data_IF_802185836248
#
_entry.id   IF_802185836248
#
_cell.length_a   1.000
_cell.length_b   1.000
_cell.length_c   1.000
_cell.angle_alpha   90.00
_cell.angle_beta   90.00
_cell.angle_gamma   90.00
#
_symmetry.space_group_name_H-M   'P 1'
#
loop_
_entity.id
_entity.type
_entity.pdbx_description
1 polymer ?
#
# COMPACT_ATOMS: atom_id res chain seq x y z
N UNK A 1 -2.25 7.94 7.23
CA UNK A 1 -3.03 7.13 8.37
C UNK A 1 -2.49 5.57 7.91
N UNK A 2 -2.33 4.79 8.41
CA UNK A 2 -2.21 3.64 8.02
C UNK A 2 -3.23 2.66 8.24
N UNK A 3 -4.32 2.13 7.26
CA UNK A 3 -5.73 1.28 7.55
C UNK A 3 -4.95 -0.18 7.57
N UNK A 4 -5.87 -0.75 8.65
CA UNK A 4 -5.80 -2.51 8.68
C UNK A 4 -6.35 -2.93 8.76
N UNK A 5 -6.51 -3.95 7.57
CA UNK A 5 -7.38 -4.93 7.38
C UNK A 5 -7.51 -6.16 8.08
N UNK A 6 -8.31 -6.88 8.18
CA UNK A 6 -7.93 -8.61 8.77
C UNK A 6 -8.95 -9.80 7.75
N UNK A 7 -8.46 -10.77 7.41
CA UNK A 7 -8.89 -11.83 7.00
C UNK A 7 -8.31 -12.79 7.85
N UNK A 8 -8.87 -14.08 7.82
CA UNK A 8 -7.76 -15.42 8.67
C UNK A 8 -6.88 -14.91 7.99
N UNK A 9 -6.25 -14.64 7.29
CA UNK A 9 -4.44 -14.48 7.21
C UNK A 9 -4.48 -12.39 7.28
N UNK A 10 -3.89 -12.24 8.29
CA UNK A 10 -3.82 -10.50 8.64
C UNK A 10 -3.23 -10.01 7.66
N UNK A 11 -3.50 -8.68 6.64
CA UNK A 11 -3.18 -8.15 5.81
C UNK A 11 -3.20 -6.60 5.96
N UNK A 12 -1.92 -6.09 6.36
CA UNK A 12 -2.11 -4.07 6.62
C UNK A 12 -2.22 -3.64 5.36
N UNK A 13 -2.65 -2.76 4.86
CA UNK A 13 -2.54 -1.29 4.13
C UNK A 13 -2.32 -0.37 3.99
N UNK A 14 -1.22 0.46 3.23
CA UNK A 14 -1.22 1.70 3.52
C UNK A 14 -1.92 2.29 1.83
N UNK A 15 -2.79 3.56 2.06
CA UNK A 15 -2.98 4.03 0.94
C UNK A 15 -1.92 4.93 0.52
N UNK A 16 -2.08 5.15 -1.17
CA UNK A 16 -0.75 6.09 -1.92
C UNK A 16 -2.07 7.51 -2.15
N UNK A 17 -1.63 8.40 -1.14
CA UNK A 17 -3.07 9.51 -1.34
C UNK A 17 -2.27 10.44 -2.09
N UNK A 18 -0.70 10.67 -2.35
CA UNK A 18 0.35 11.41 -2.89
C UNK A 18 1.56 11.10 -3.23
N UNK A 19 2.01 12.28 -4.16
CA UNK A 19 3.61 11.89 -3.76
C UNK A 19 4.25 12.69 -3.57
N UNK A 20 4.14 12.98 -2.06
CA UNK A 20 4.96 13.99 -1.71
C UNK A 20 5.60 12.93 -0.45
N UNK A 21 6.70 13.76 -0.39
CA UNK A 21 7.80 13.41 0.64
C UNK A 21 7.29 12.95 2.41
N UNK A 22 6.51 13.51 2.68
CA UNK A 22 5.69 12.56 4.02
C UNK A 22 4.69 11.21 3.83
N UNK A 23 4.47 10.99 2.79
CA UNK A 23 3.54 9.52 2.35
C UNK A 23 4.29 8.78 1.92
N UNK A 24 5.27 9.34 1.26
CA UNK A 24 6.48 8.65 0.30
C UNK A 24 7.26 7.68 1.81
N UNK A 25 7.44 8.48 2.71
CA UNK A 25 8.02 7.95 3.88
C UNK A 25 7.16 6.81 4.81
N UNK A 26 6.56 7.24 4.58
CA UNK A 26 5.32 6.46 5.38
C UNK A 26 4.99 4.93 4.63
N UNK A 27 5.29 5.10 3.69
CA UNK A 27 5.09 4.22 2.66
C UNK A 27 6.87 2.71 3.03
N UNK A 28 7.51 3.72 2.85
CA UNK A 28 9.03 2.97 2.82
C UNK A 28 8.67 2.71 4.75
N UNK A 29 8.20 2.95 5.28
CA UNK A 29 8.42 2.94 7.04
C UNK A 29 7.56 1.54 6.79
N UNK A 30 6.08 1.44 6.07
CA UNK A 30 4.98 0.34 6.21
C UNK A 30 5.86 -0.78 5.66
N UNK A 31 6.55 -0.81 4.07
CA UNK A 31 6.95 -1.57 3.41
C UNK A 31 8.52 -2.49 4.05
N UNK A 32 9.12 -1.51 4.00
CA UNK A 32 10.26 -1.46 3.99
C UNK A 32 11.11 -1.67 3.17
N UNK A 33 10.84 -0.78 1.60
CA UNK A 33 11.37 -0.90 0.60
C UNK A 33 11.69 0.29 0.13
N UNK A 34 13.11 0.59 -0.23
CA UNK A 34 13.48 1.91 -1.52
C UNK A 34 11.77 2.34 -2.28
N UNK A 35 11.52 3.33 -2.19
CA UNK A 35 10.62 3.76 -3.30
C UNK A 35 11.20 5.04 -4.25
N UNK A 36 10.33 5.20 -5.70
CA UNK A 36 10.44 5.72 -6.42
C UNK A 36 9.06 6.50 -6.80
N UNK A 37 9.54 7.91 -6.95
CA UNK A 37 8.25 8.54 -7.40
C UNK A 37 8.63 9.37 -9.05
N UNK A 38 7.00 8.83 -10.04
CA UNK A 38 7.45 9.12 -10.89
C UNK A 38 6.00 9.30 -11.47
N UNK A 39 5.76 9.92 -12.96
CA UNK A 39 4.49 10.08 -13.43
C UNK A 39 4.41 9.25 -14.68
N UNK A 40 3.32 8.41 -14.50
CA UNK A 40 2.56 7.84 -15.64
C UNK A 40 2.43 8.80 -17.04
N UNK A 41 2.34 8.03 -18.43
CA UNK A 41 2.17 8.97 -19.92
C UNK A 41 0.65 9.46 -19.80
N UNK A 42 0.35 9.77 -18.83
CA UNK A 42 -1.47 10.66 -18.46
C UNK A 42 -0.89 12.12 -17.74
N UNK A 43 0.11 11.63 -17.09
CA UNK A 43 1.07 13.17 -16.15
C UNK A 43 0.25 12.42 -14.69
N UNK A 44 -0.03 11.20 -14.38
CA UNK A 44 -0.53 10.95 -13.13
C UNK A 44 0.35 10.17 -12.32
N UNK A 45 0.56 10.77 -10.73
CA UNK A 45 1.57 9.89 -10.03
C UNK A 45 1.85 8.47 -9.92
N UNK A 46 2.72 8.34 -9.76
CA UNK A 46 2.99 6.93 -9.71
C UNK A 46 4.04 6.43 -8.49
N UNK A 47 3.45 5.84 -7.84
CA UNK A 47 4.68 5.03 -7.01
C UNK A 47 5.63 3.73 -7.14
N UNK A 48 6.67 3.75 -7.15
CA UNK A 48 7.66 2.29 -7.18
C UNK A 48 7.89 1.71 -6.50
N UNK A 49 7.21 0.52 -5.63
CA UNK A 49 7.89 -0.03 -4.63
C UNK A 49 9.21 -1.05 -5.04
N UNK A 50 10.88 -0.98 -5.09
CA UNK A 50 11.68 -1.96 -5.12
C UNK A 50 11.73 -2.81 -4.42
N UNK A 51 11.04 -4.46 -4.64
CA UNK A 51 11.37 -5.33 -3.86
C UNK A 51 12.41 -6.02 -3.79
N UNK A 52 13.30 -6.14 -5.11
CA UNK A 52 14.55 -6.40 -5.52
C UNK A 52 14.84 -5.47 -6.84
N UNK A 53 16.75 -5.33 -7.35
CA UNK A 53 16.59 -5.37 -8.52
C UNK A 53 15.83 -5.22 -10.12
N UNK A 54 15.43 -6.68 -10.09
CA UNK A 54 14.66 -6.46 -10.92
C UNK A 54 12.67 -6.85 -11.01
N UNK A 55 12.82 -6.39 -9.68
CA UNK A 55 11.22 -6.64 -9.26
C UNK A 55 10.73 -5.33 -8.18
N UNK A 56 9.57 -4.80 -9.51
CA UNK A 56 8.96 -3.56 -8.71
C UNK A 56 7.69 -3.71 -8.54
N UNK A 57 6.93 -3.03 -7.78
CA UNK A 57 5.29 -2.94 -7.71
C UNK A 57 5.11 -1.60 -7.81
N UNK A 58 4.11 -1.31 -8.52
CA UNK A 58 3.68 -0.38 -8.92
C UNK A 58 2.59 0.38 -8.27
N UNK A 59 2.15 1.45 -7.60
CA UNK A 59 0.62 1.80 -6.79
C UNK A 59 0.52 3.45 -7.78
N UNK A 60 -0.90 3.54 -7.70
CA UNK A 60 -0.89 4.63 -8.58
C UNK A 60 -1.96 5.36 -7.35
N UNK A 61 -2.00 6.84 -7.19
CA UNK A 61 -2.91 7.43 -6.19
C UNK A 61 -4.39 7.12 -6.23
N UNK A 62 -4.38 7.00 -4.94
CA UNK A 62 -6.34 6.30 -4.55
C UNK A 62 -5.63 4.87 -4.30
N UNK A 63 -4.44 4.06 -4.76
CA UNK A 63 -4.70 2.45 -4.30
C UNK A 63 -3.68 2.20 -3.02
N UNK A 64 -3.95 1.01 -2.79
CA UNK A 64 -3.31 0.30 -1.36
C UNK A 64 -2.40 -0.28 -1.72
N UNK A 65 -1.12 0.05 -1.18
CA UNK A 65 -0.04 -0.96 -0.70
C UNK A 65 -0.30 -1.91 0.75
N UNK A 66 -0.76 -3.70 0.06
CA UNK A 66 -1.11 -3.90 1.06
C UNK A 66 -0.28 -5.56 1.26
N UNK A 67 0.44 -5.57 2.57
CA UNK A 67 1.46 -6.39 3.49
C UNK A 67 0.45 -7.67 3.80
N UNK A 68 1.10 -8.43 3.60
CA UNK A 68 0.47 -10.13 4.25
C UNK A 68 1.60 -10.18 5.54
N UNK A 69 0.91 -11.39 6.28
CA UNK A 69 1.50 -11.74 7.25
C UNK A 69 3.16 -12.54 6.86
N UNK A 70 3.14 -13.01 5.99
CA UNK A 70 3.75 -13.87 5.18
C UNK A 70 5.06 -12.98 4.67
N UNK A 71 5.00 -11.26 4.83
CA UNK A 71 6.06 -10.19 4.09
C UNK A 71 5.73 -10.06 2.53
N UNK A 72 4.71 -10.39 2.08
CA UNK A 72 4.57 -10.68 0.59
C UNK A 72 3.98 -9.15 0.19
N UNK A 73 4.47 -8.12 -0.43
CA UNK A 73 3.95 -7.10 -0.88
C UNK A 73 2.52 -7.59 -2.10
N UNK A 74 1.71 -6.34 -2.54
CA UNK A 74 0.91 -6.38 -3.52
C UNK A 74 0.68 -4.54 -3.01
N UNK A 75 -0.35 -4.88 -4.68
CA UNK A 75 -0.92 -3.44 -4.94
C UNK A 75 -2.69 -3.88 -5.09
N UNK A 76 -3.26 -3.04 -4.19
CA UNK A 76 -4.91 -3.50 -4.37
C UNK A 76 -5.70 -2.11 -4.34
N UNK A 77 -6.95 -2.49 -5.24
CA UNK A 77 -7.94 -1.09 -5.15
C UNK A 77 -8.65 -1.31 -3.81
N UNK A 78 -9.33 -0.66 -3.14
CA UNK A 78 -10.18 -0.52 -1.73
C UNK A 78 -11.19 -1.45 -2.10
N UNK A 79 -11.91 -1.38 -3.17
CA UNK A 79 -13.25 -2.59 -3.97
C UNK A 79 -12.77 -3.96 -3.18
N UNK A 80 -11.36 -4.65 -3.50
CA UNK A 80 -10.96 -5.26 -3.77
C UNK A 80 -10.15 -5.61 -2.51
N UNK A 81 -9.82 -4.85 -1.56
CA UNK A 81 -9.98 -4.89 -0.20
C UNK A 81 -10.77 -5.38 0.78
N UNK A 82 -12.02 -4.57 0.47
CA UNK A 82 -13.01 -5.33 1.57
C UNK A 82 -13.96 -6.46 1.25
N UNK A 83 -13.93 -6.85 -0.32
CA UNK A 83 -14.01 -7.93 -0.50
C UNK A 83 -13.23 -9.31 -0.26
N UNK A 84 -12.17 -8.73 0.46
CA UNK A 84 -11.23 -9.85 0.82
C UNK A 84 -11.01 -9.79 2.44
N UNK A 85 -11.18 -8.84 2.89
CA UNK A 85 -10.77 -8.38 4.48
C UNK A 85 -11.97 -7.31 5.03
N UNK A 86 -11.70 -7.39 6.07
CA UNK A 86 -12.85 -6.67 7.43
C UNK A 86 -11.83 -5.37 7.42
N UNK A 87 -12.54 -4.10 7.68
CA UNK A 87 -11.72 -3.14 7.80
C UNK A 87 -11.75 -2.89 8.81
N UNK A 88 -10.53 -2.96 9.77
CA UNK A 88 -10.88 -2.39 11.49
C UNK A 88 -10.57 -1.15 11.66
N UNK A 89 -11.24 -0.54 11.56
CA UNK A 89 -11.29 0.61 12.03
C UNK A 89 -11.19 0.87 13.81
N UNK A 90 -10.48 1.78 14.54
CA UNK A 90 -10.24 1.65 15.96
C UNK A 90 -11.47 1.67 16.74
N UNK A 91 -12.49 1.05 16.58
CA UNK A 91 -13.61 1.43 16.94
C UNK A 91 -14.20 0.24 17.96
N UNK A 92 -13.11 -1.21 17.24
CA UNK A 92 -13.97 -2.59 17.27
C UNK A 92 -12.67 -3.69 18.15
N UNK A 93 -11.46 -3.08 18.61
CA UNK A 93 -10.44 -3.54 19.62
C UNK A 93 -11.16 -3.62 20.83
N UNK A 94 -11.93 -3.61 21.43
CA UNK A 94 -12.62 -4.37 22.73
C UNK A 94 -12.76 -6.05 22.32
#
# INVERSE_FOLDING_TARGET
MIRMFRSRDSAEAIELVDGEMATIKRVIQFTGCPVTVNYDTEGNVVAGIIKSPNEMLVAKVGQFICKESSGKLSVCDYEKLIEKYEEITEETAS
#
